data_IF_808768939933
#
_entry.id   IF_808768939933
#
_cell.length_a   1.000
_cell.length_b   1.000
_cell.length_c   1.000
_cell.angle_alpha   90.00
_cell.angle_beta   90.00
_cell.angle_gamma   90.00
#
_symmetry.space_group_name_H-M   'P 1'
#
loop_
_entity.id
_entity.type
_entity.pdbx_description
1 polymer ?
#
# COMPACT_ATOMS: atom_id res chain seq x y z
N UNK A 1 27.42 -31.35 26.06
CA UNK A 1 26.63 -31.69 25.70
C UNK A 1 25.65 -30.57 26.40
N UNK A 2 25.91 -29.44 27.97
CA UNK A 2 24.95 -28.29 28.13
C UNK A 2 24.97 -27.24 26.75
N UNK A 3 26.67 -27.00 26.39
CA UNK A 3 26.41 -26.17 25.20
C UNK A 3 26.12 -26.06 23.86
N UNK A 4 26.27 -27.12 23.45
CA UNK A 4 25.46 -27.90 21.93
C UNK A 4 23.90 -27.68 22.30
N UNK A 5 23.14 -27.62 23.38
CA UNK A 5 21.87 -27.23 23.47
C UNK A 5 21.73 -25.81 23.62
N UNK A 6 22.22 -25.33 23.83
CA UNK A 6 22.79 -24.12 23.79
C UNK A 6 22.29 -23.16 22.76
N UNK A 7 23.27 -23.80 21.83
CA UNK A 7 23.28 -23.01 20.68
C UNK A 7 22.35 -23.39 19.49
N UNK A 8 21.68 -24.73 19.37
CA UNK A 8 20.75 -24.67 18.30
C UNK A 8 19.34 -24.09 19.02
N UNK A 9 19.00 -23.75 20.33
CA UNK A 9 17.84 -22.56 20.46
C UNK A 9 18.12 -21.18 19.80
N UNK A 10 19.19 -20.56 19.55
CA UNK A 10 19.36 -19.36 19.09
C UNK A 10 18.97 -19.24 17.45
N UNK A 11 18.75 -20.42 16.72
CA UNK A 11 18.52 -20.74 15.21
C UNK A 11 16.73 -20.62 15.03
N UNK A 12 16.53 -20.71 15.86
CA UNK A 12 14.64 -20.61 16.09
C UNK A 12 14.00 -19.45 15.67
N UNK A 13 14.83 -18.46 15.44
CA UNK A 13 14.44 -17.04 15.66
C UNK A 13 14.51 -16.76 14.10
N UNK A 14 14.34 -17.56 13.17
CA UNK A 14 13.93 -17.17 11.58
C UNK A 14 12.68 -16.57 11.72
N UNK A 15 11.84 -15.65 12.14
CA UNK A 15 10.75 -14.87 12.10
C UNK A 15 10.94 -14.30 10.54
N UNK A 16 10.56 -15.44 9.54
CA UNK A 16 10.86 -14.69 7.99
C UNK A 16 10.01 -13.65 7.90
N UNK A 17 9.63 -12.30 8.17
CA UNK A 17 8.83 -11.64 8.11
C UNK A 17 9.05 -11.45 6.10
N UNK A 18 8.77 -12.28 5.71
CA UNK A 18 8.26 -11.58 4.16
C UNK A 18 8.54 -10.40 3.89
N UNK A 19 9.29 -9.92 3.55
CA UNK A 19 9.42 -8.43 2.91
C UNK A 19 8.30 -7.90 2.75
N UNK A 20 7.64 -6.57 2.85
CA UNK A 20 6.35 -5.94 2.20
C UNK A 20 6.78 -6.00 0.59
N UNK A 21 8.32 -5.45 0.11
CA UNK A 21 7.88 -6.04 -1.45
C UNK A 21 8.09 -6.81 -2.64
N UNK A 22 8.67 -8.01 -1.51
CA UNK A 22 8.47 -9.58 -2.27
C UNK A 22 6.82 -9.91 -1.92
N UNK A 23 6.21 -9.34 -1.04
CA UNK A 23 4.17 -9.72 -0.80
C UNK A 23 3.98 -9.01 -1.91
N UNK A 24 4.54 -7.84 -2.40
CA UNK A 24 3.85 -6.77 -3.31
C UNK A 24 4.33 -7.51 -5.09
N UNK A 25 5.03 -7.63 -5.02
CA UNK A 25 5.27 -8.76 -6.45
C UNK A 25 4.84 -10.08 -6.57
N UNK A 26 4.74 -10.45 -5.81
CA UNK A 26 4.07 -11.82 -5.72
C UNK A 26 2.92 -11.33 -6.16
N UNK A 27 1.80 -10.59 -5.33
CA UNK A 27 0.55 -9.62 -5.67
C UNK A 27 0.43 -9.49 -7.30
N UNK A 28 1.47 -8.91 -7.54
CA UNK A 28 1.31 -8.09 -8.83
C UNK A 28 1.71 -9.02 -9.94
N UNK A 29 2.49 -10.05 -9.78
CA UNK A 29 2.72 -11.09 -10.75
C UNK A 29 1.31 -12.17 -10.85
N UNK A 30 0.38 -12.51 -9.31
CA UNK A 30 -0.61 -13.31 -9.62
C UNK A 30 -1.48 -12.15 -10.24
N UNK A 31 -1.65 -10.44 -10.48
CA UNK A 31 -2.41 -9.63 -10.76
C UNK A 31 -1.99 -9.72 -13.31
N UNK A 32 -0.80 -9.85 -13.35
CA UNK A 32 -0.45 -10.03 -14.59
C UNK A 32 -0.62 -11.09 -14.94
N UNK A 33 -1.01 -12.36 -14.50
CA UNK A 33 -1.65 -13.73 -14.96
C UNK A 33 -3.01 -13.66 -15.26
N UNK A 34 -3.67 -12.81 -14.24
CA UNK A 34 -5.08 -12.92 -14.40
C UNK A 34 -5.60 -12.05 -15.54
N UNK A 35 -5.43 -10.86 -15.27
CA UNK A 35 -5.57 -9.66 -16.42
C UNK A 35 -4.74 -9.83 -17.62
N UNK A 36 -4.20 -10.51 -18.38
CA UNK A 36 -3.85 -10.36 -19.45
C UNK A 36 -4.24 -9.54 -20.71
N UNK A 37 -5.18 -9.13 -20.96
CA UNK A 37 -5.60 -8.62 -22.13
C UNK A 37 -6.58 -7.43 -21.44
N UNK A 38 -7.01 -7.49 -20.33
CA UNK A 38 -8.06 -6.50 -19.83
C UNK A 38 -7.11 -5.51 -18.64
N UNK A 39 -6.71 -4.35 -19.47
CA UNK A 39 -5.71 -3.33 -18.46
C UNK A 39 -6.49 -2.51 -17.39
N UNK A 40 -8.08 -1.94 -17.28
CA UNK A 40 -8.45 -1.46 -16.49
C UNK A 40 -8.55 -2.55 -14.97
N UNK A 41 -8.66 -3.95 -15.40
CA UNK A 41 -8.33 -4.88 -13.94
C UNK A 41 -7.67 -5.05 -13.26
N UNK A 42 -6.55 -5.00 -14.77
CA UNK A 42 -5.01 -5.18 -14.12
C UNK A 42 -4.90 -4.09 -12.95
N UNK A 43 -4.80 -2.82 -13.95
CA UNK A 43 -4.53 -1.57 -12.85
C UNK A 43 -4.91 -1.21 -11.81
N UNK A 44 -6.63 -1.76 -11.47
CA UNK A 44 -7.53 -1.74 -10.13
C UNK A 44 -6.84 -2.97 -9.25
N UNK A 45 -6.26 -4.17 -9.91
CA UNK A 45 -5.77 -4.95 -9.08
C UNK A 45 -4.17 -5.27 -8.74
N UNK A 46 -3.44 -4.29 -9.55
CA UNK A 46 -2.16 -3.51 -8.84
C UNK A 46 -2.32 -2.60 -7.55
N UNK A 47 -3.49 -1.28 -7.78
CA UNK A 47 -3.62 -0.39 -6.80
C UNK A 47 -4.01 -1.36 -5.57
N UNK A 48 -4.78 -2.28 -5.67
CA UNK A 48 -5.05 -3.01 -4.46
C UNK A 48 -3.40 -3.64 -3.67
N UNK A 49 -2.83 -4.30 -4.25
CA UNK A 49 -1.59 -4.48 -3.93
C UNK A 49 -0.49 -3.75 -3.42
N UNK A 50 -0.28 -2.68 -4.22
CA UNK A 50 0.45 -1.54 -3.69
C UNK A 50 -0.58 -1.03 -2.05
N UNK A 51 -1.76 -1.06 -1.62
CA UNK A 51 -2.08 -0.61 -0.77
C UNK A 51 -1.76 -1.94 0.45
N UNK A 52 -2.15 -3.00 0.18
CA UNK A 52 -1.77 -4.05 0.67
C UNK A 52 -0.20 -3.90 1.21
N UNK A 53 0.85 -3.60 0.45
CA UNK A 53 2.23 -3.29 0.89
C UNK A 53 2.22 -1.92 1.84
N UNK A 54 1.39 -0.93 1.48
CA UNK A 54 1.28 0.06 2.15
C UNK A 54 0.84 -0.25 3.65
N UNK A 55 -0.15 -1.09 4.17
CA UNK A 55 -0.68 -1.62 5.34
C UNK A 55 0.11 -2.31 5.96
N UNK A 56 1.24 -3.34 4.94
CA UNK A 56 2.21 -4.03 5.71
C UNK A 56 3.31 -3.25 6.54
N UNK A 57 3.64 -2.14 5.43
CA UNK A 57 4.66 -1.48 5.80
C UNK A 57 4.70 -0.57 6.84
N UNK A 58 3.43 -0.18 7.00
CA UNK A 58 2.79 1.19 8.01
C UNK A 58 2.69 -0.12 9.84
N UNK A 59 2.86 -1.21 9.59
CA UNK A 59 2.53 -2.33 10.63
C UNK A 59 3.84 -2.94 11.04
N UNK A 60 4.92 -2.98 10.10
CA UNK A 60 6.24 -2.81 10.53
C UNK A 60 6.65 -1.93 11.04
N UNK A 61 6.30 -0.19 10.46
CA UNK A 61 6.45 0.82 11.31
C UNK A 61 5.89 1.23 12.88
N UNK A 62 5.05 1.08 12.80
CA UNK A 62 4.45 0.62 14.09
C UNK A 62 4.66 -0.09 15.03
N UNK A 63 5.47 -1.63 14.54
CA UNK A 63 5.60 -2.42 15.70
C UNK A 63 7.10 -1.61 16.27
N UNK A 64 8.16 -1.47 14.84
CA UNK A 64 9.48 -0.90 15.17
C UNK A 64 9.43 0.86 16.19
N UNK A 65 8.40 1.19 15.97
CA UNK A 65 8.07 2.58 16.67
C UNK A 65 7.95 2.35 18.17
N UNK A 66 6.85 1.44 18.42
CA UNK A 66 6.70 0.88 19.97
C UNK A 66 8.43 0.40 20.44
N UNK A 67 9.07 -0.15 19.82
CA UNK A 67 10.08 -0.34 20.85
C UNK A 67 10.92 1.02 20.38
N UNK A 68 10.84 1.74 19.93
CA UNK A 68 11.43 3.13 19.62
C UNK A 68 11.05 4.34 20.98
N UNK A 69 9.93 4.15 21.38
CA UNK A 69 9.78 4.56 22.83
C UNK A 69 8.54 5.59 22.70
N UNK A 70 7.84 5.83 23.84
CA UNK A 70 6.27 6.35 23.64
C UNK A 70 6.51 7.86 23.03
N UNK A 71 7.45 8.52 23.17
CA UNK A 71 7.65 9.90 22.80
C UNK A 71 7.61 10.33 21.12
N UNK A 72 8.27 8.61 20.04
CA UNK A 72 7.67 9.32 19.07
C UNK A 72 6.78 8.69 18.78
N UNK A 73 5.69 7.73 19.45
CA UNK A 73 4.30 7.42 19.32
C UNK A 73 3.62 9.11 19.61
N UNK A 74 3.71 9.39 20.54
CA UNK A 74 3.15 10.60 20.86
C UNK A 74 3.35 11.81 19.87
N UNK A 75 4.29 12.06 19.27
CA UNK A 75 4.35 13.04 18.24
C UNK A 75 3.59 12.50 16.99
N UNK A 76 3.63 11.29 16.76
CA UNK A 76 2.95 10.81 15.74
C UNK A 76 1.31 10.84 16.03
N UNK A 77 0.82 10.86 17.19
CA UNK A 77 -0.73 10.61 17.46
C UNK A 77 -1.13 11.88 17.19
N UNK A 78 -0.74 13.07 17.17
CA UNK A 78 -0.88 14.05 17.32
C UNK A 78 -1.51 14.76 15.84
N UNK A 79 -0.50 13.76 14.81
CA UNK A 79 -1.02 13.55 13.59
C UNK A 79 -1.98 12.77 12.86
N UNK A 80 -2.45 11.50 13.73
CA UNK A 80 -3.13 10.45 13.76
C UNK A 80 -4.79 11.25 14.14
N UNK A 81 -4.47 11.81 15.59
CA UNK A 81 -5.83 13.19 16.36
C UNK A 81 -6.17 13.40 15.34
N UNK A 82 -5.38 14.50 14.65
CA UNK A 82 -5.53 15.64 13.91
C UNK A 82 -6.25 15.47 11.92
N UNK A 83 -6.24 14.17 12.16
CA UNK A 83 -6.62 13.25 10.63
C UNK A 83 -8.29 12.44 11.12
N UNK A 84 -9.02 13.45 11.23
CA UNK A 84 -10.21 12.64 11.26
C UNK A 84 -10.92 12.26 10.37
N UNK A 85 -12.33 10.96 10.59
CA UNK A 85 -12.57 10.33 9.99
C UNK A 85 -13.72 11.43 8.60
N UNK A 86 -13.77 12.68 9.16
CA UNK A 86 -14.82 13.60 8.39
C UNK A 86 -13.77 14.12 7.34
N UNK A 87 -12.28 14.53 7.80
CA UNK A 87 -11.39 15.02 6.98
C UNK A 87 -11.04 14.33 6.06
N UNK A 88 -11.31 12.68 6.15
CA UNK A 88 -10.50 11.68 5.33
C UNK A 88 -11.57 11.82 4.06
N UNK A 89 -13.04 11.75 3.98
CA UNK A 89 -14.45 11.83 3.72
C UNK A 89 -14.08 12.75 2.80
N UNK A 90 -14.03 14.10 3.16
CA UNK A 90 -14.05 15.58 2.72
C UNK A 90 -12.45 15.41 1.44
N UNK A 91 -11.22 14.63 1.40
CA UNK A 91 -10.12 14.31 1.06
C UNK A 91 -10.37 13.48 -0.20
N UNK A 92 -11.15 12.79 0.46
CA UNK A 92 -11.86 11.97 -0.56
C UNK A 92 -12.79 12.47 -1.65
N UNK A 93 -13.53 12.88 -1.33
CA UNK A 93 -14.61 13.76 -2.08
C UNK A 93 -14.10 14.50 -3.15
N UNK A 94 -13.45 15.89 -2.60
CA UNK A 94 -12.45 16.27 -3.59
C UNK A 94 -11.51 15.38 -4.41
N UNK A 95 -11.00 14.53 -3.91
CA UNK A 95 -9.79 14.45 -4.90
C UNK A 95 -10.08 13.47 -6.17
N UNK A 96 -11.93 13.01 -5.88
CA UNK A 96 -12.46 12.04 -7.05
C UNK A 96 -13.16 13.01 -7.12
N UNK A 97 -13.99 14.46 -7.25
CA UNK A 97 -14.70 15.40 -8.02
C UNK A 97 -13.36 16.02 -9.09
N UNK A 98 -11.67 16.38 -8.69
CA UNK A 98 -10.76 16.36 -9.77
C UNK A 98 -10.60 15.62 -10.73
N UNK A 99 -10.57 14.14 -9.93
CA UNK A 99 -10.09 12.91 -11.18
C UNK A 99 -11.20 12.98 -11.80
N UNK A 100 -12.46 13.19 -11.35
CA UNK A 100 -13.86 13.32 -12.22
C UNK A 100 -13.78 14.31 -13.44
N UNK A 101 -13.26 15.93 -12.99
CA UNK A 101 -13.36 16.64 -14.05
C UNK A 101 -12.25 16.43 -15.21
N UNK A 102 -10.85 15.67 -14.38
CA UNK A 102 -9.99 15.34 -15.95
C UNK A 102 -10.41 14.06 -16.68
N UNK A 103 -10.96 13.06 -15.94
CA UNK A 103 -11.26 12.01 -17.22
C UNK A 103 -13.19 12.85 -17.73
N UNK A 104 -13.46 14.01 -17.29
CA UNK A 104 -14.56 14.75 -18.55
C UNK A 104 -13.66 15.37 -19.34
N UNK A 105 -13.05 16.00 -19.19
CA UNK A 105 -12.02 17.10 -20.42
C UNK A 105 -11.19 15.88 -20.75
N UNK A 106 -11.24 14.73 -20.68
CA UNK A 106 -10.47 13.57 -21.97
C UNK A 106 -11.55 13.20 -22.82
N UNK A 107 -12.68 12.86 -22.30
CA UNK A 107 -13.72 12.55 -23.07
C UNK A 107 -14.63 13.51 -24.37
N UNK A 108 -14.66 14.73 -23.74
CA UNK A 108 -15.13 15.57 -24.86
C UNK A 108 -13.78 16.15 -25.46
N UNK A 109 -13.29 15.52 -26.10
CA UNK A 109 -12.47 15.16 -27.46
C UNK A 109 -13.67 14.21 -28.35
N UNK A 110 -14.52 14.52 -28.90
CA UNK A 110 -15.06 13.85 -30.13
C UNK A 110 -14.22 13.87 -31.35
N UNK A 111 -13.92 12.36 -32.14
CA UNK A 111 -13.23 12.06 -33.35
C UNK A 111 -13.69 13.82 -34.11
N UNK A 112 -12.38 14.19 -34.62
CA UNK A 112 -12.56 14.77 -36.17
C UNK A 112 -10.89 15.25 -36.38
N UNK A 113 -10.58 13.88 -36.33
CA UNK A 113 -9.26 14.23 -37.81
C UNK A 113 -9.52 13.13 -38.67
N UNK A 114 -10.32 13.38 -39.63
CA UNK A 114 -10.38 13.13 -41.03
C UNK A 114 -9.32 13.93 -41.93
N UNK A 115 -8.68 13.32 -41.82
CA UNK A 115 -8.14 13.36 -44.26
C UNK A 115 -8.24 14.28 -44.63
N UNK A 116 -7.23 15.09 -44.47
CA UNK A 116 -6.66 16.27 -45.94
C UNK A 116 -5.54 16.27 -46.16
#
# INVERSE_FOLDING_TARGET
MRLLALLTFLTFTTTSYADCAFDQDVCEASCKLRFITNDAEKAGCISRCVAERTLCSAKIGAGKAKEFGEEALEESKSFIEGFTADQAKDLGKKAWENTKLFIGGMIDKPKDESTD
#
